data_IF_845474866975
#
_entry.id   IF_845474866975
#
_cell.length_a   1.000
_cell.length_b   1.000
_cell.length_c   1.000
_cell.angle_alpha   90.00
_cell.angle_beta   90.00
_cell.angle_gamma   90.00
#
_symmetry.space_group_name_H-M   'P 1'
#
loop_
_entity.id
_entity.type
_entity.pdbx_description
1 polymer ?
#
# COMPACT_ATOMS: atom_id res chain seq x y z
N UNK A 1 -8.29 -5.98 27.48
CA UNK A 1 -9.28 -6.83 26.61
C UNK A 1 -9.51 -6.70 25.17
N UNK A 2 -8.91 -7.00 24.38
CA UNK A 2 -9.72 -6.65 22.73
C UNK A 2 -10.60 -7.33 22.77
N UNK A 3 -11.93 -6.51 21.82
CA UNK A 3 -12.97 -6.81 21.75
C UNK A 3 -12.60 -8.30 20.47
N UNK A 4 -12.81 -9.04 20.80
CA UNK A 4 -12.94 -10.21 19.19
C UNK A 4 -14.14 -9.64 18.55
N UNK A 5 -13.29 -9.24 17.29
CA UNK A 5 -13.68 -8.80 16.09
C UNK A 5 -14.27 -9.61 15.42
N UNK A 6 -15.94 -9.80 14.76
CA UNK A 6 -16.07 -10.30 14.02
C UNK A 6 -15.58 -10.75 12.70
N UNK A 7 -15.66 -12.08 12.46
CA UNK A 7 -15.12 -12.30 10.63
C UNK A 7 -15.89 -11.76 9.52
N UNK A 8 -17.57 -11.45 9.99
CA UNK A 8 -18.16 -10.52 9.11
C UNK A 8 -17.88 -8.99 9.51
N UNK A 9 -17.65 -8.40 10.64
CA UNK A 9 -17.29 -7.11 11.05
C UNK A 9 -15.87 -6.84 10.54
N UNK A 10 -15.03 -7.53 10.28
CA UNK A 10 -13.54 -7.73 9.66
C UNK A 10 -13.71 -7.46 8.01
N UNK A 11 -14.61 -8.49 7.69
CA UNK A 11 -14.86 -8.83 6.06
C UNK A 11 -15.68 -6.90 5.64
N UNK A 12 -16.68 -6.40 6.45
CA UNK A 12 -17.33 -5.22 6.20
C UNK A 12 -16.26 -4.24 6.39
N UNK A 13 -14.79 -3.90 7.24
CA UNK A 13 -14.35 -3.05 7.18
C UNK A 13 -13.00 -2.66 6.20
N UNK A 14 -12.72 -4.12 5.84
CA UNK A 14 -12.12 -4.50 4.58
C UNK A 14 -12.76 -3.49 3.57
N UNK A 15 -14.14 -4.66 3.02
CA UNK A 15 -14.75 -3.98 2.39
C UNK A 15 -14.82 -2.47 2.23
N UNK A 16 -14.93 -1.72 3.16
CA UNK A 16 -15.47 -0.55 2.94
C UNK A 16 -14.05 0.61 2.82
N UNK A 17 -13.10 -0.13 2.97
CA UNK A 17 -11.76 0.39 2.89
C UNK A 17 -11.51 0.30 1.81
N UNK A 18 -11.54 -0.93 0.64
CA UNK A 18 -11.55 -1.17 -0.25
C UNK A 18 -12.48 -0.09 -1.24
N UNK A 19 -13.36 -0.13 -1.17
CA UNK A 19 -15.09 0.85 -1.46
C UNK A 19 -14.35 2.58 -1.53
N UNK A 20 -13.64 3.07 -0.28
CA UNK A 20 -13.22 4.22 -0.62
C UNK A 20 -12.17 4.43 -1.87
N UNK A 21 -11.12 3.26 -1.37
CA UNK A 21 -10.59 3.12 -2.68
C UNK A 21 -10.61 3.29 -4.36
N UNK A 22 -11.78 2.16 -4.43
CA UNK A 22 -12.21 2.70 -5.90
C UNK A 22 -13.12 3.95 -5.82
N UNK A 23 -13.61 4.63 -4.90
CA UNK A 23 -14.51 5.60 -5.23
C UNK A 23 -13.65 6.65 -4.93
N UNK A 24 -12.32 6.96 -4.62
CA UNK A 24 -11.20 7.70 -4.94
C UNK A 24 -10.95 7.75 -6.07
N UNK A 25 -10.62 6.75 -7.05
CA UNK A 25 -10.17 6.39 -8.34
C UNK A 25 -11.44 6.90 -8.99
N UNK A 26 -12.58 6.59 -9.02
CA UNK A 26 -13.44 7.10 -9.73
C UNK A 26 -13.77 8.47 -9.88
N UNK A 27 -13.48 9.16 -8.58
CA UNK A 27 -13.87 10.84 -8.49
C UNK A 27 -12.73 11.76 -8.74
N UNK A 28 -11.73 11.17 -9.22
CA UNK A 28 -10.64 11.74 -9.63
C UNK A 28 -10.06 12.01 -8.21
N UNK A 29 -10.17 11.91 -7.09
CA UNK A 29 -9.79 12.28 -5.55
C UNK A 29 -8.64 12.13 -5.48
N UNK A 30 -7.46 12.86 -5.61
CA UNK A 30 -5.53 12.19 -5.66
C UNK A 30 -5.62 12.14 -3.97
N UNK A 31 -6.12 13.38 -3.13
CA UNK A 31 -5.59 13.64 -1.94
C UNK A 31 -6.83 12.23 -0.54
N UNK A 32 -7.68 12.11 -1.15
CA UNK A 32 -8.58 10.78 -0.62
C UNK A 32 -7.48 9.31 -0.89
N UNK A 33 -7.44 9.53 -2.21
CA UNK A 33 -6.28 7.92 -2.85
C UNK A 33 -4.95 8.16 -1.91
N UNK A 34 -4.23 9.19 -2.10
CA UNK A 34 -2.91 9.53 -0.86
C UNK A 34 -2.96 8.97 0.19
N UNK A 35 -4.48 9.19 1.06
CA UNK A 35 -4.67 9.20 2.43
C UNK A 35 -5.10 7.78 2.35
N UNK A 36 -5.40 6.73 1.52
CA UNK A 36 -5.85 5.60 1.61
C UNK A 36 -4.19 4.69 1.27
N UNK A 37 -3.29 5.39 0.59
CA UNK A 37 -2.27 4.60 0.35
C UNK A 37 -0.73 4.69 1.15
N UNK A 38 -1.39 5.60 2.22
CA UNK A 38 -0.69 5.81 3.32
C UNK A 38 -0.27 4.74 3.89
N UNK A 39 1.00 4.01 3.97
CA UNK A 39 1.19 2.43 4.75
C UNK A 39 1.88 3.21 6.56
N UNK A 40 3.02 4.13 6.41
CA UNK A 40 3.75 4.01 7.49
C UNK A 40 3.86 5.96 7.37
N UNK A 41 3.41 6.32 6.58
CA UNK A 41 3.90 8.02 7.25
C UNK A 41 2.08 8.60 7.68
N UNK A 42 1.37 8.19 7.36
CA UNK A 42 0.03 8.07 8.28
C UNK A 42 -0.15 7.07 9.48
N UNK A 43 -0.57 7.45 11.09
CA UNK A 43 -1.27 6.17 11.58
C UNK A 43 -1.57 5.36 10.91
N UNK A 44 -1.45 4.44 10.81
CA UNK A 44 -2.79 3.18 10.27
C UNK A 44 -4.02 3.08 11.22
N UNK A 45 -5.40 3.49 10.11
CA UNK A 45 -6.38 3.21 10.78
C UNK A 45 -6.81 1.91 11.56
N UNK A 46 -6.04 2.01 12.93
CA UNK A 46 -6.07 1.03 13.92
C UNK A 46 -7.42 -0.25 13.85
N UNK A 47 -8.29 0.57 13.13
CA UNK A 47 -9.52 -0.58 13.23
C UNK A 47 -9.57 -1.77 11.51
N UNK A 48 -8.89 -1.08 10.49
CA UNK A 48 -8.22 -1.96 9.39
C UNK A 48 -7.13 -2.72 9.73
N UNK A 49 -6.19 -2.63 10.65
CA UNK A 49 -5.13 -3.74 11.10
C UNK A 49 -5.57 -4.63 11.60
N UNK A 50 -6.70 -4.54 12.53
CA UNK A 50 -7.22 -5.45 13.13
C UNK A 50 -7.94 -6.39 12.40
N UNK A 51 -8.94 -5.79 11.46
CA UNK A 51 -9.51 -6.22 10.59
C UNK A 51 -8.87 -7.28 9.53
N UNK A 52 -7.73 -6.58 9.33
CA UNK A 52 -6.84 -7.68 8.66
C UNK A 52 -5.99 -8.82 9.08
N UNK A 53 -5.81 -8.75 10.23
CA UNK A 53 -5.66 -9.97 11.48
C UNK A 53 -6.81 -10.57 11.70
N UNK A 54 -7.97 -10.17 11.63
CA UNK A 54 -8.67 -11.17 11.87
C UNK A 54 -10.08 -12.18 10.25
N UNK A 55 -9.41 -11.39 9.35
CA UNK A 55 -9.52 -12.22 8.09
C UNK A 55 -8.33 -12.14 7.22
N UNK A 56 -7.56 -13.31 7.33
CA UNK A 56 -6.67 -13.87 6.47
C UNK A 56 -6.96 -14.12 4.81
N UNK A 57 -8.11 -14.08 3.97
CA UNK A 57 -8.03 -14.16 3.21
C UNK A 57 -8.98 -12.67 2.48
N UNK A 58 -8.21 -11.68 3.09
CA UNK A 58 -8.46 -10.18 2.15
C UNK A 58 -7.47 -9.81 1.03
N UNK A 59 -6.50 -11.09 0.42
CA UNK A 59 -6.43 -10.87 -0.72
C UNK A 59 -7.32 -11.25 -1.45
N UNK A 60 -7.78 -12.35 -1.94
CA UNK A 60 -8.90 -12.83 -2.68
C UNK A 60 -10.33 -11.86 -2.55
N UNK A 61 -10.34 -11.28 -1.20
CA UNK A 61 -11.63 -10.80 -1.39
C UNK A 61 -11.48 -9.64 -2.15
N UNK A 62 -10.27 -8.81 -2.25
CA UNK A 62 -9.98 -7.52 -2.03
C UNK A 62 -9.21 -8.00 -4.31
N UNK A 63 -9.25 -8.69 -4.70
CA UNK A 63 -8.43 -9.27 -6.23
C UNK A 63 -10.56 -9.34 -6.70
N UNK A 64 -11.10 -9.75 -5.86
CA UNK A 64 -12.55 -10.43 -6.37
C UNK A 64 -13.33 -9.73 -6.53
N UNK A 65 -13.51 -8.69 -5.72
CA UNK A 65 -14.49 -7.10 -5.66
C UNK A 65 -13.85 -6.12 -6.58
N UNK A 66 -12.38 -6.27 -6.58
CA UNK A 66 -11.72 -4.62 -7.66
C UNK A 66 -11.23 -5.45 -8.67
N UNK A 67 -11.74 -6.26 -9.56
CA UNK A 67 -10.60 -7.12 -10.28
C UNK A 67 -9.75 -5.47 -11.45
N UNK A 68 -10.28 -4.90 -11.75
CA UNK A 68 -9.27 -3.38 -12.31
C UNK A 68 -8.26 -2.77 -11.31
N UNK A 69 -8.08 -3.09 -10.06
CA UNK A 69 -7.41 -3.05 -8.55
C UNK A 69 -6.33 -4.22 -8.65
N UNK A 70 -6.57 -4.99 -9.05
CA UNK A 70 -6.43 -6.69 -8.32
C UNK A 70 -5.31 -6.93 -8.31
N UNK A 71 -4.12 -5.79 -9.27
CA UNK A 71 -2.57 -5.70 -9.01
C UNK A 71 -1.91 -4.90 -8.08
N UNK A 72 -2.87 -3.60 -7.69
CA UNK A 72 -2.62 -2.99 -6.61
C UNK A 72 -3.28 -2.99 -5.25
N UNK A 73 -4.22 -3.74 -4.82
CA UNK A 73 -5.08 -3.76 -3.38
C UNK A 73 -4.00 -4.92 -2.69
N UNK A 74 -4.07 -6.28 -3.09
CA UNK A 74 -3.77 -7.12 -2.15
C UNK A 74 -2.13 -7.01 -1.46
N UNK A 75 -0.98 -6.51 -2.40
CA UNK A 75 0.10 -6.18 -1.90
C UNK A 75 0.48 -4.62 -1.13
N UNK A 76 -1.02 -3.61 -1.39
CA UNK A 76 -1.05 -2.54 -0.67
C UNK A 76 -1.66 -3.67 1.05
N UNK A 77 -2.90 -4.31 1.02
CA UNK A 77 -3.55 -4.72 2.34
C UNK A 77 -2.15 -5.66 3.11
N UNK A 78 -1.79 -6.21 2.03
CA UNK A 78 -0.50 -6.75 2.62
C UNK A 78 0.88 -6.25 3.47
N UNK A 79 1.17 -5.23 2.47
CA UNK A 79 1.98 -4.05 3.40
C UNK A 79 1.56 -3.31 5.02
N UNK A 80 0.29 -2.48 4.70
CA UNK A 80 -0.75 -2.37 5.77
C UNK A 80 -0.48 -3.68 7.00
N UNK A 81 -1.09 -4.60 6.70
CA UNK A 81 -1.12 -5.39 7.83
C UNK A 81 0.31 -6.07 8.56
N UNK A 82 1.28 -6.41 7.39
CA UNK A 82 2.52 -6.64 7.91
C UNK A 82 3.39 -5.46 8.77
N UNK A 83 3.32 -4.21 8.43
CA UNK A 83 3.77 -2.94 8.70
C UNK A 83 2.96 -2.96 10.31
N UNK A 84 1.74 -2.84 10.61
CA UNK A 84 1.09 -3.01 11.78
C UNK A 84 1.33 -4.30 12.97
N UNK A 85 2.09 -5.29 12.05
CA UNK A 85 2.74 -6.22 13.04
C UNK A 85 4.24 -6.14 13.71
N UNK A 86 4.79 -4.77 12.68
CA UNK A 86 6.09 -4.65 12.72
C UNK A 86 6.93 -4.99 11.72
N UNK A 87 6.35 -6.45 10.93
CA UNK A 87 7.49 -6.95 10.20
C UNK A 87 7.65 -6.32 8.89
N UNK A 88 8.62 -5.51 9.26
CA UNK A 88 9.13 -4.77 8.11
C UNK A 88 9.44 -5.05 7.02
N UNK A 89 10.66 -6.23 7.06
CA UNK A 89 10.96 -6.82 5.65
C UNK A 89 9.61 -6.89 4.80
N UNK A 90 8.45 -7.85 5.66
CA UNK A 90 7.16 -8.50 4.89
C UNK A 90 6.33 -7.25 4.36
N UNK A 91 6.75 -6.17 5.01
CA UNK A 91 6.01 -5.10 4.70
C UNK A 91 6.83 -4.11 2.97
N UNK A 92 8.03 -4.60 3.18
CA UNK A 92 8.21 -4.21 1.06
C UNK A 92 7.77 -4.38 0.17
N UNK A 93 7.21 -5.74 0.04
CA UNK A 93 6.25 -6.15 -1.06
C UNK A 93 5.57 -5.22 -1.52
N UNK A 94 4.97 -3.89 -0.64
CA UNK A 94 4.45 -3.09 -1.36
C UNK A 94 4.96 -2.58 -2.76
N UNK A 95 6.35 -2.80 -2.87
CA UNK A 95 6.73 -2.15 -4.11
C UNK A 95 6.19 -3.13 -5.28
N UNK A 96 5.34 -4.38 -5.47
CA UNK A 96 4.20 -4.84 -6.29
C UNK A 96 3.19 -3.37 -6.84
N UNK A 97 2.42 -2.99 -5.28
CA UNK A 97 1.73 -2.36 -5.18
C UNK A 97 1.73 -1.15 -6.05
N UNK A 98 3.02 -0.38 -5.69
CA UNK A 98 3.90 0.92 -6.05
C UNK A 98 3.84 0.66 -7.83
N UNK A 99 4.68 -0.50 -7.99
CA UNK A 99 4.57 -0.54 -9.58
C UNK A 99 3.00 -0.71 -10.22
N UNK A 100 2.05 -1.41 -9.91
CA UNK A 100 0.94 -1.36 -10.02
C UNK A 100 0.15 0.17 -10.25
N UNK A 101 0.66 0.71 -9.27
CA UNK A 101 0.29 2.17 -9.31
C UNK A 101 0.68 2.83 -10.35
N UNK A 102 2.16 2.72 -10.82
CA UNK A 102 2.72 4.10 -11.24
C UNK A 102 2.22 3.29 -12.77
N UNK A 103 1.90 2.02 -13.33
CA UNK A 103 1.41 1.75 -14.43
C UNK A 103 0.14 1.92 -15.01
N UNK A 104 -0.68 2.23 -13.63
CA UNK A 104 -2.39 3.03 -13.78
C UNK A 104 -2.16 4.55 -13.81
N UNK A 105 -0.98 4.82 -13.27
CA UNK A 105 -1.10 6.67 -13.25
C UNK A 105 -0.43 7.09 -14.56
N UNK A 106 0.27 6.45 -15.50
CA UNK A 106 0.86 6.07 -16.71
C UNK A 106 -0.48 6.37 -18.03
N UNK A 107 -1.41 5.50 -17.37
CA UNK A 107 -2.84 5.43 -18.41
C UNK A 107 -3.71 6.43 -18.38
N UNK A 108 -3.73 7.29 -17.14
CA UNK A 108 -4.96 8.60 -16.62
C UNK A 108 -4.31 9.90 -17.51
N UNK A 109 -5.37 10.61 -18.32
CA UNK A 109 -5.13 11.50 -19.11
C UNK A 109 -4.97 12.51 -18.36
N UNK A 110 -5.18 12.60 -17.33
CA UNK A 110 -4.88 14.30 -16.43
C UNK A 110 -4.02 13.77 -15.32
N UNK A 111 -3.53 14.62 -14.26
CA UNK A 111 -2.45 14.46 -13.79
C UNK A 111 -3.31 14.41 -11.78
N UNK A 112 -4.34 14.46 -12.09
CA UNK A 112 -5.46 14.18 -10.72
C UNK A 112 -4.60 13.73 -9.29
N UNK A 113 -3.87 12.15 -9.67
CA UNK A 113 -3.28 11.85 -8.55
C UNK A 113 -2.01 11.79 -8.24
N UNK A 114 -1.64 12.84 -8.92
CA UNK A 114 -0.18 13.45 -8.46
C UNK A 114 0.57 13.43 -6.93
N UNK A 115 -0.63 13.85 -6.37
CA UNK A 115 -0.64 13.82 -4.92
C UNK A 115 -0.06 12.26 -4.02
N UNK A 116 -1.21 11.25 -4.57
CA UNK A 116 -1.05 9.46 -4.70
C UNK A 116 0.21 9.24 -4.84
N UNK A 117 0.79 9.76 -6.09
CA UNK A 117 1.82 9.00 -6.53
C UNK A 117 3.41 9.65 -5.77
N UNK A 118 3.28 10.94 -5.15
CA UNK A 118 3.47 11.62 -4.08
C UNK A 118 3.72 10.50 -2.83
N UNK A 119 2.75 10.24 -2.50
CA UNK A 119 2.91 9.20 -1.24
C UNK A 119 2.88 8.14 -1.79
N UNK A 120 2.76 7.17 -2.88
CA UNK A 120 3.66 5.63 -2.81
C UNK A 120 5.17 6.23 -2.91
N UNK A 121 5.82 6.74 -3.66
CA UNK A 121 7.03 6.78 -3.52
C UNK A 121 7.89 7.65 -2.51
N UNK A 122 7.61 8.51 -1.37
CA UNK A 122 7.39 8.55 -0.20
C UNK A 122 7.17 7.20 0.90
N UNK A 123 6.56 6.44 0.42
CA UNK A 123 6.11 4.81 1.76
C UNK A 123 7.46 4.16 0.94
N UNK A 124 7.31 3.91 -0.60
CA UNK A 124 8.13 3.13 -1.03
C UNK A 124 9.81 3.37 -0.26
N UNK A 125 9.96 4.83 -0.15
CA UNK A 125 11.21 4.75 0.53
C UNK A 125 11.33 4.29 1.69
N UNK A 126 10.28 4.88 3.11
CA UNK A 126 9.76 4.86 4.31
C UNK A 126 9.77 3.41 4.85
N UNK A 127 9.11 2.34 3.87
CA UNK A 127 9.43 1.06 3.72
C UNK A 127 10.53 0.28 3.32
N UNK A 128 11.45 0.75 2.68
CA UNK A 128 12.60 -0.02 2.45
C UNK A 128 13.75 0.18 3.41
N UNK A 129 13.56 1.32 3.96
CA UNK A 129 14.49 2.13 4.92
C UNK A 129 14.00 1.18 6.44
N UNK A 130 13.32 0.93 6.23
CA UNK A 130 12.16 0.26 7.59
C UNK A 130 13.15 -1.45 7.85
N UNK A 131 12.42 -1.77 6.09
CA UNK A 131 13.03 -3.02 5.89
C UNK A 131 14.39 -3.56 5.74
N UNK A 132 15.11 -2.72 5.82
CA UNK A 132 17.13 -2.96 5.36
C UNK A 132 17.28 -2.60 6.98
N UNK A 133 16.76 -1.65 7.40
CA UNK A 133 17.45 -1.90 9.19
C UNK A 133 17.97 -3.00 10.09
N UNK A 134 16.91 -3.98 10.41
CA UNK A 134 17.39 -5.37 10.97
C UNK A 134 18.28 -5.86 10.43
N UNK A 135 18.39 -6.45 8.67
CA UNK A 135 19.43 -6.87 8.03
C UNK A 135 21.02 -5.74 8.47
N UNK A 136 20.70 -4.64 8.32
CA UNK A 136 22.09 -4.08 8.49
C UNK A 136 22.24 -3.97 9.66
N UNK A 137 21.62 -3.98 10.86
CA UNK A 137 22.19 -3.98 12.11
C UNK A 137 23.04 -5.53 12.34
N UNK A 138 22.44 -5.98 11.53
CA UNK A 138 22.95 -7.95 11.92
C UNK A 138 23.92 -8.06 10.96
N UNK A 139 25.27 -6.94 10.07
CA UNK A 139 26.04 -7.41 9.13
C UNK A 139 25.49 -8.14 7.88
N UNK A 140 24.05 -8.11 7.77
CA UNK A 140 23.61 -8.72 6.33
C UNK A 140 23.53 -7.34 5.62
N UNK A 141 23.52 -7.31 3.86
CA UNK A 141 23.82 -6.82 2.94
C UNK A 141 22.11 -6.20 2.72
N UNK A 142 21.86 -5.17 3.08
CA UNK A 142 20.73 -4.71 3.21
C UNK A 142 20.64 -4.32 1.05
N UNK A 143 18.99 -4.76 0.72
CA UNK A 143 18.86 -3.76 -0.74
C UNK A 143 17.79 -3.58 -0.81
N UNK A 144 16.78 -3.05 -0.51
CA UNK A 144 15.42 -2.95 -0.88
C UNK A 144 15.82 -1.48 -0.81
N UNK A 145 16.51 -0.39 -0.06
CA UNK A 145 16.76 1.40 -0.53
C UNK A 145 17.41 1.19 -2.18
N UNK A 146 17.97 0.51 -2.41
CA UNK A 146 18.41 0.23 -3.69
C UNK A 146 17.19 0.19 -4.12
N UNK A 147 16.23 -0.46 -4.31
CA UNK A 147 15.33 -1.11 -5.27
C UNK A 147 14.14 0.39 -4.79
N UNK A 148 14.35 0.48 -3.81
CA UNK A 148 13.34 1.59 -3.93
C UNK A 148 14.17 3.02 -4.72
N UNK A 149 15.20 3.31 -4.52
CA UNK A 149 16.03 4.37 -5.19
C UNK A 149 15.44 3.57 -7.21
N UNK A 150 15.44 2.44 -7.31
CA UNK A 150 15.37 2.24 -8.66
C UNK A 150 13.74 2.57 -9.22
N UNK A 151 13.33 2.36 -8.53
CA UNK A 151 11.69 2.90 -8.36
C UNK A 151 11.40 4.13 -8.55
N UNK A 152 11.88 5.28 -7.75
CA UNK A 152 12.06 6.48 -8.39
C UNK A 152 12.57 6.89 -9.37
N UNK A 153 13.35 6.53 -9.53
CA UNK A 153 14.26 6.59 -11.29
C UNK A 153 13.17 6.79 -12.11
N UNK A 154 11.94 5.49 -12.17
CA UNK A 154 10.68 5.23 -13.11
C UNK A 154 9.72 6.33 -12.71
N UNK A 155 9.50 6.56 -11.62
CA UNK A 155 8.43 7.34 -11.52
C UNK A 155 8.57 8.78 -12.16
N UNK A 156 10.18 9.34 -11.72
CA UNK A 156 10.83 10.44 -12.58
C UNK A 156 10.53 10.34 -13.95
N UNK A 157 10.64 9.55 -14.73
CA UNK A 157 10.41 9.04 -16.04
C UNK A 157 9.51 9.24 -16.71
N UNK A 158 8.23 8.49 -15.74
CA UNK A 158 7.17 8.76 -16.26
C UNK A 158 6.06 10.05 -16.15
N UNK A 159 6.74 11.45 -15.02
CA UNK A 159 6.13 12.76 -15.01
C UNK A 159 7.38 13.52 -15.97
N UNK A 160 8.67 12.86 -17.13
CA UNK A 160 8.90 13.83 -17.62
C UNK A 160 8.45 14.04 -19.26
N UNK A 161 6.74 13.03 -19.09
CA UNK A 161 6.81 12.91 -20.66
C UNK A 161 5.52 13.80 -20.67
#
# INVERSE_FOLDING_TARGET
>A
MAAYLSMGEAHRRIADYLSRVADSVSSSDGAALASLLAVSSAPAPTPLSDALSAFPDFPRLAADRYPHLSDLLPPLLRAIHSHSLRRFADAYPFEKAANAFLQEFRNWETPWAMEAMHTVALEIRLLAEKADREPATSGKNPDKLQAAGSFLMKVFGALAV
#
